data_IF_454319369131
#
_entry.id   IF_454319369131
#
_cell.length_a   1.000
_cell.length_b   1.000
_cell.length_c   1.000
_cell.angle_alpha   90.00
_cell.angle_beta   90.00
_cell.angle_gamma   90.00
#
_symmetry.space_group_name_H-M   'P 1'
#
loop_
_entity.id
_entity.type
_entity.pdbx_description
1 polymer ?
#
# COMPACT_ATOMS: atom_id res chain seq x y z
N UNK A 1 -9.24 54.95 -1.74
CA UNK A 1 -9.82 53.43 -1.35
C UNK A 1 -11.53 53.56 -1.14
N UNK A 2 -12.14 52.69 -1.99
CA UNK A 2 -13.48 52.99 -2.21
C UNK A 2 -13.76 51.35 -1.44
N UNK A 3 -15.26 52.42 -1.20
CA UNK A 3 -16.02 51.09 -0.72
C UNK A 3 -16.84 50.59 -1.44
N UNK A 4 -17.13 48.72 -0.94
CA UNK A 4 -18.10 47.78 -0.95
C UNK A 4 -19.02 47.66 -1.98
N UNK A 5 -19.44 47.21 -2.85
CA UNK A 5 -20.85 46.51 -3.05
C UNK A 5 -20.85 45.29 -3.29
N UNK A 6 -21.99 44.73 -2.79
CA UNK A 6 -22.69 43.74 -3.03
C UNK A 6 -23.85 42.97 -3.56
N UNK A 7 -23.74 42.14 -4.51
CA UNK A 7 -24.45 42.06 -6.21
C UNK A 7 -25.19 40.54 -5.12
N UNK A 8 -26.54 40.06 -4.80
CA UNK A 8 -27.46 39.56 -5.11
C UNK A 8 -28.36 39.72 -6.18
N UNK A 9 -28.35 39.09 -7.08
CA UNK A 9 -29.42 37.79 -7.73
C UNK A 9 -29.65 37.23 -8.58
N UNK A 10 -29.08 36.40 -9.13
CA UNK A 10 -30.66 35.35 -9.19
C UNK A 10 -29.88 33.97 -9.86
N UNK A 11 -30.45 32.83 -8.72
CA UNK A 11 -29.98 31.58 -10.05
C UNK A 11 -30.93 30.67 -10.78
N UNK A 12 -30.45 29.98 -11.58
CA UNK A 12 -29.66 28.65 -11.21
C UNK A 12 -29.10 27.72 -12.26
N UNK A 13 -28.25 27.18 -11.84
CA UNK A 13 -28.14 26.20 -13.10
C UNK A 13 -26.65 26.17 -13.84
N UNK A 14 -25.52 26.53 -12.81
CA UNK A 14 -24.12 26.37 -13.39
C UNK A 14 -23.32 26.54 -11.74
N UNK A 15 -23.54 25.87 -11.08
CA UNK A 15 -22.93 25.68 -9.73
C UNK A 15 -22.55 24.01 -9.79
N UNK A 16 -22.54 23.83 -11.33
CA UNK A 16 -21.95 22.30 -11.17
C UNK A 16 -20.58 22.32 -11.72
N UNK A 17 -19.42 21.59 -10.75
CA UNK A 17 -18.38 21.65 -11.15
C UNK A 17 -17.57 22.76 -11.21
N UNK A 18 -16.87 23.04 -10.01
CA UNK A 18 -15.27 23.44 -9.39
C UNK A 18 -15.27 23.26 -8.15
N UNK A 19 -15.48 21.81 -7.94
CA UNK A 19 -14.44 21.50 -6.20
C UNK A 19 -13.25 20.84 -7.79
N UNK A 20 -12.60 21.20 -7.62
CA UNK A 20 -11.23 20.40 -8.40
C UNK A 20 -10.81 19.87 -6.95
N UNK A 21 -11.36 18.56 -6.96
CA UNK A 21 -11.03 17.04 -6.28
C UNK A 21 -9.54 17.37 -6.45
N UNK A 22 -8.60 17.73 -5.93
CA UNK A 22 -7.10 17.41 -6.34
C UNK A 22 -6.76 15.89 -5.78
N UNK A 23 -7.43 15.03 -7.09
CA UNK A 23 -7.18 13.69 -6.60
C UNK A 23 -5.57 13.50 -7.02
N UNK A 24 -4.50 13.48 -6.20
CA UNK A 24 -3.50 13.15 -5.76
C UNK A 24 -3.75 11.50 -6.47
N UNK A 25 -3.45 11.30 -7.52
CA UNK A 25 -3.52 9.94 -8.08
C UNK A 25 -1.99 9.61 -7.96
N UNK A 26 -2.23 9.03 -6.31
CA UNK A 26 -1.08 8.22 -5.66
C UNK A 26 -1.50 7.05 -6.68
N UNK A 27 0.13 6.76 -7.68
CA UNK A 27 -0.40 6.05 -8.53
C UNK A 27 -0.54 4.26 -7.91
N UNK A 28 -1.62 4.12 -8.12
CA UNK A 28 -2.08 2.84 -7.82
C UNK A 28 -0.87 1.50 -7.69
N UNK A 29 -0.19 1.30 -6.45
CA UNK A 29 0.81 0.36 -6.31
C UNK A 29 0.04 -0.98 -5.86
N UNK A 30 0.05 -2.08 -6.72
CA UNK A 30 -1.09 -2.91 -6.48
C UNK A 30 0.39 -3.88 -5.11
N UNK A 31 1.58 -4.09 -5.58
CA UNK A 31 2.36 -3.90 -4.49
C UNK A 31 2.29 -3.59 -3.15
N UNK A 32 2.38 -1.99 -3.32
CA UNK A 32 2.10 -1.30 -1.71
C UNK A 32 0.53 -2.42 -1.18
N UNK A 33 -0.39 -2.07 -2.06
CA UNK A 33 -1.53 -2.69 -1.28
C UNK A 33 -1.83 -4.53 -1.03
N UNK A 34 -1.33 -5.18 -1.42
CA UNK A 34 -1.06 -6.55 -1.60
C UNK A 34 -0.48 -6.51 0.06
N UNK A 35 0.79 -6.00 0.60
CA UNK A 35 1.33 -6.02 1.34
C UNK A 35 1.12 -5.21 2.50
N UNK A 36 0.22 -4.05 2.18
CA UNK A 36 -0.81 -3.58 3.50
C UNK A 36 -2.02 -4.60 3.58
N UNK A 37 -2.59 -5.04 2.86
CA UNK A 37 -3.36 -6.45 3.22
C UNK A 37 -2.65 -7.07 4.12
N UNK A 38 -1.78 -7.88 3.88
CA UNK A 38 -1.16 -8.63 4.65
C UNK A 38 -0.58 -7.56 5.99
N UNK A 39 -0.52 -6.78 5.78
CA UNK A 39 0.46 -6.10 7.40
C UNK A 39 -0.93 -6.19 8.52
N UNK A 40 -2.17 -5.61 7.83
CA UNK A 40 -3.56 -5.74 8.81
C UNK A 40 -3.94 -7.24 9.03
N UNK A 41 -3.85 -7.91 8.00
CA UNK A 41 -4.09 -9.68 8.89
C UNK A 41 -2.91 -9.93 9.73
N UNK A 42 -1.52 -9.11 9.99
CA UNK A 42 -0.94 -9.67 10.94
C UNK A 42 -1.22 -9.21 12.68
N UNK A 43 -0.81 -10.09 13.37
CA UNK A 43 0.01 -9.73 15.00
C UNK A 43 1.31 -9.33 14.77
N UNK A 44 1.81 -8.19 14.79
CA UNK A 44 3.16 -7.59 14.83
C UNK A 44 3.63 -7.03 16.60
N UNK A 45 3.83 -8.14 17.83
CA UNK A 45 3.97 -7.39 18.88
C UNK A 45 5.42 -6.78 18.82
N UNK A 46 6.15 -6.80 17.61
CA UNK A 46 7.69 -6.28 17.89
C UNK A 46 7.63 -5.17 16.50
N UNK A 47 6.68 -4.51 16.26
CA UNK A 47 6.29 -3.23 15.46
C UNK A 47 7.18 -3.51 14.53
N UNK A 48 7.84 -4.70 13.45
CA UNK A 48 8.68 -4.95 12.46
C UNK A 48 8.19 -4.32 11.58
N UNK A 49 6.74 -4.20 11.08
CA UNK A 49 5.88 -4.21 9.87
C UNK A 49 5.34 -2.69 10.24
N UNK A 50 6.35 -1.66 11.04
CA UNK A 50 6.00 0.28 11.36
C UNK A 50 6.31 0.59 10.04
N UNK A 51 7.44 0.39 9.31
CA UNK A 51 7.84 0.96 8.32
C UNK A 51 6.79 0.97 6.91
N UNK A 52 5.87 0.12 7.27
CA UNK A 52 4.76 -0.32 5.92
C UNK A 52 3.39 -0.06 5.81
N UNK A 53 4.08 1.81 5.34
CA UNK A 53 2.77 2.90 5.32
C UNK A 53 2.40 3.12 3.99
N UNK A 54 0.74 3.04 3.64
CA UNK A 54 0.31 3.08 2.63
C UNK A 54 0.03 4.15 2.09
N UNK A 55 0.74 5.43 2.87
CA UNK A 55 0.72 6.86 1.73
C UNK A 55 2.47 7.12 1.58
N UNK A 56 3.17 5.99 1.90
CA UNK A 56 3.97 5.88 1.04
C UNK A 56 3.87 5.22 -0.45
N UNK A 57 3.96 5.66 -1.57
CA UNK A 57 3.68 4.92 -2.64
C UNK A 57 4.55 4.17 -3.07
N UNK A 58 5.46 3.65 -2.75
CA UNK A 58 7.02 2.84 -2.83
C UNK A 58 7.14 1.46 -2.04
N UNK A 59 6.48 0.80 -2.26
CA UNK A 59 6.96 -0.67 -0.92
C UNK A 59 8.39 -0.85 -0.96
N UNK A 60 9.18 -0.62 -1.67
CA UNK A 60 10.58 -0.62 -1.61
C UNK A 60 11.44 0.17 -0.65
N UNK A 61 10.90 1.02 -0.22
CA UNK A 61 11.32 1.86 1.30
C UNK A 61 10.83 1.52 2.36
N UNK A 62 10.19 -0.15 2.40
CA UNK A 62 9.82 -0.19 3.51
C UNK A 62 10.46 -1.84 3.73
N UNK A 63 10.98 -2.36 5.49
CA UNK A 63 11.78 -3.01 5.88
C UNK A 63 10.96 -4.57 5.48
N UNK A 64 12.25 -5.30 5.37
CA UNK A 64 11.48 -6.55 5.02
C UNK A 64 11.18 -6.72 4.12
N UNK A 65 11.40 -5.70 2.89
CA UNK A 65 10.83 -5.47 1.36
C UNK A 65 12.49 -5.41 0.59
N UNK A 66 12.43 -6.41 -0.63
CA UNK A 66 13.82 -6.12 -1.55
C UNK A 66 12.45 -6.19 -2.55
N UNK A 67 12.97 -4.85 -3.82
CA UNK A 67 12.35 -4.99 -5.04
C UNK A 67 13.51 -5.45 -6.32
N UNK A 68 13.34 -5.16 -7.33
CA UNK A 68 13.88 -4.96 -8.29
C UNK A 68 14.14 -3.47 -9.02
N UNK A 69 14.88 -3.63 -10.17
CA UNK A 69 15.38 -2.36 -10.76
C UNK A 69 13.53 -1.51 -11.59
N UNK A 70 12.73 -2.21 -11.41
CA UNK A 70 11.29 -1.47 -12.03
C UNK A 70 10.57 -1.17 -10.80
N UNK A 71 10.94 -1.52 -9.23
CA UNK A 71 10.23 -1.47 -8.39
C UNK A 71 9.30 -2.24 -8.40
N UNK A 72 8.84 -3.31 -8.48
CA UNK A 72 8.25 -4.76 -8.23
C UNK A 72 8.85 -5.36 -7.15
N UNK A 73 8.09 -5.88 -6.03
CA UNK A 73 8.61 -6.95 -4.67
C UNK A 73 9.29 -8.37 -5.15
N UNK A 74 10.49 -8.25 -5.03
CA UNK A 74 10.91 -9.84 -5.78
C UNK A 74 11.09 -10.34 -4.30
N UNK A 75 10.93 -10.47 -2.98
CA UNK A 75 11.64 -10.66 -1.71
C UNK A 75 10.96 -10.05 -0.74
N UNK A 76 10.44 -10.80 0.08
CA UNK A 76 9.62 -10.95 1.38
C UNK A 76 10.86 -11.48 2.77
N UNK A 77 11.21 -10.59 3.83
CA UNK A 77 12.03 -11.01 4.90
C UNK A 77 11.27 -11.40 6.07
N UNK A 78 10.36 -12.24 6.17
CA UNK A 78 9.59 -12.21 7.43
C UNK A 78 9.88 -13.33 8.72
N UNK A 79 10.90 -13.80 8.22
CA UNK A 79 11.54 -14.61 9.16
C UNK A 79 11.99 -13.62 10.42
N UNK A 80 11.70 -14.64 11.85
CA UNK A 80 11.84 -14.50 13.21
C UNK A 80 11.66 -13.13 13.83
N UNK A 81 10.41 -12.31 12.75
CA UNK A 81 9.85 -11.26 13.48
C UNK A 81 8.46 -11.92 14.29
N UNK A 82 8.15 -12.80 14.53
CA UNK A 82 7.25 -13.10 15.57
C UNK A 82 5.85 -12.64 15.23
N UNK A 83 5.62 -12.44 14.13
CA UNK A 83 4.14 -12.61 13.21
C UNK A 83 3.33 -13.56 13.33
N UNK A 84 2.28 -12.87 13.30
CA UNK A 84 1.16 -13.96 13.81
C UNK A 84 -0.32 -13.69 13.21
N UNK A 85 -0.98 -14.50 12.37
CA UNK A 85 -2.37 -14.30 11.67
C UNK A 85 -2.33 -14.91 10.18
N UNK A 86 -3.27 -14.93 9.34
CA UNK A 86 -3.69 -15.55 8.20
C UNK A 86 -2.14 -14.42 7.49
N UNK A 87 -2.13 -15.31 6.34
CA UNK A 87 -1.83 -15.16 4.82
C UNK A 87 -2.91 -14.10 4.08
N UNK A 88 -2.87 -13.15 4.11
CA UNK A 88 -3.31 -11.95 2.82
C UNK A 88 -3.77 -13.10 1.87
N UNK A 89 -5.33 -13.30 0.74
CA UNK A 89 -4.45 -13.48 -0.19
C UNK A 89 -4.49 -12.72 -1.86
N UNK A 90 -4.23 -11.40 -1.29
CA UNK A 90 -3.85 -10.27 -2.21
C UNK A 90 -2.35 -10.70 -2.22
N UNK A 91 -1.58 -11.41 -1.52
CA UNK A 91 -0.53 -11.56 -1.84
C UNK A 91 -0.14 -12.69 -3.19
N UNK A 92 -1.24 -12.95 -3.90
CA UNK A 92 -0.89 -13.08 -4.94
C UNK A 92 -0.52 -12.61 -5.94
N UNK A 93 -1.21 -11.13 -5.61
CA UNK A 93 -1.15 -10.39 -6.64
C UNK A 93 0.49 -9.45 -7.14
N UNK A 94 1.60 -10.31 -6.03
CA UNK A 94 2.83 -10.14 -6.24
C UNK A 94 3.51 -10.98 -7.21
N UNK A 95 3.38 -10.49 -8.24
CA UNK A 95 3.57 -11.17 -9.30
C UNK A 95 5.18 -11.10 -9.84
N UNK A 96 6.21 -10.24 -9.04
CA UNK A 96 6.99 -10.78 -9.35
C UNK A 96 7.79 -11.37 -8.02
N UNK A 97 7.45 -11.66 -7.59
CA UNK A 97 7.73 -12.15 -5.75
C UNK A 97 8.60 -13.81 -5.71
N UNK A 98 9.86 -13.34 -5.56
CA UNK A 98 10.93 -15.13 -6.27
C UNK A 98 10.84 -15.54 -4.73
N UNK A 99 10.85 -14.64 -4.29
CA UNK A 99 11.12 -15.30 -2.53
C UNK A 99 10.50 -14.72 -1.13
N UNK A 100 9.33 -15.42 -0.09
CA UNK A 100 9.36 -15.15 0.75
C UNK A 100 9.66 -15.99 1.96
N UNK A 101 10.32 -15.50 3.14
CA UNK A 101 10.60 -16.21 4.11
C UNK A 101 10.06 -16.04 5.43
N UNK A 102 9.27 -16.73 6.19
CA UNK A 102 8.68 -16.97 7.30
C UNK A 102 7.92 -18.22 7.81
N UNK A 103 7.22 -17.55 8.80
CA UNK A 103 6.82 -19.40 9.14
C UNK A 103 5.35 -18.79 9.28
N UNK A 104 4.92 -19.73 8.38
CA UNK A 104 2.93 -19.79 8.61
C UNK A 104 2.62 -21.13 8.72
N UNK A 105 1.38 -21.44 9.16
CA UNK A 105 1.29 -22.97 9.99
C UNK A 105 0.50 -23.49 8.39
N UNK A 106 0.20 -22.89 7.40
CA UNK A 106 -0.68 -23.43 6.09
C UNK A 106 0.74 -23.96 5.00
N UNK A 107 1.45 -24.32 5.53
CA UNK A 107 2.67 -25.06 4.56
C UNK A 107 3.02 -24.08 3.90
N UNK A 108 3.71 -22.99 3.91
CA UNK A 108 4.56 -21.91 3.26
C UNK A 108 5.75 -21.71 3.71
N UNK A 109 6.91 -23.38 4.04
CA UNK A 109 8.21 -23.05 4.15
C UNK A 109 8.60 -22.03 2.51
N UNK A 110 9.61 -21.89 1.91
CA UNK A 110 10.03 -20.63 1.07
C UNK A 110 9.49 -21.23 -0.03
N UNK A 111 8.63 -19.58 -0.40
CA UNK A 111 7.97 -19.79 -1.66
C UNK A 111 9.39 -19.38 -2.51
N UNK A 112 9.82 -20.69 -3.17
CA UNK A 112 10.63 -20.77 -4.54
C UNK A 112 9.61 -21.10 -5.37
N UNK A 113 9.13 -19.59 -6.04
CA UNK A 113 8.01 -19.94 -7.22
C UNK A 113 9.37 -19.21 -8.13
N UNK A 114 10.39 -19.27 -9.17
CA UNK A 114 10.21 -19.73 -10.63
C UNK A 114 11.29 -19.67 -10.97
N UNK A 115 11.93 -20.71 -11.47
CA UNK A 115 12.92 -20.83 -12.60
C UNK A 115 12.42 -19.55 -13.14
#
# INVERSE_FOLDING_TARGET
>A
MALVAATRTTAPIAAAVLIVAVVSAAAANKDADSLTALRNGLKDPGGALASWDPSLVNPCTWFHVTCDGSNRVILLDLGRLKLSGPLAPELGQLDQLKFMYGCWSNGLGPFILKH
#
